data_IF_537475268014
#
_entry.id   IF_537475268014
#
_cell.length_a   1.000
_cell.length_b   1.000
_cell.length_c   1.000
_cell.angle_alpha   90.00
_cell.angle_beta   90.00
_cell.angle_gamma   90.00
#
_symmetry.space_group_name_H-M   'P 1'
#
loop_
_entity.id
_entity.type
_entity.pdbx_description
1 polymer ?
#
# COMPACT_ATOMS: atom_id res chain seq x y z
N UNK A 1 6.29 22.42 -23.39
CA UNK A 1 6.71 20.51 -23.74
C UNK A 1 7.14 20.22 -22.32
N UNK A 2 6.39 19.57 -21.37
CA UNK A 2 6.60 19.29 -20.49
C UNK A 2 7.19 17.27 -20.83
N UNK A 3 8.35 17.14 -21.09
CA UNK A 3 8.45 15.35 -21.06
C UNK A 3 7.77 14.99 -20.44
N UNK A 4 6.58 14.05 -20.82
CA UNK A 4 5.77 12.75 -20.33
C UNK A 4 6.39 11.59 -19.79
N UNK A 5 7.52 11.70 -19.18
CA UNK A 5 8.59 10.77 -18.77
C UNK A 5 7.64 8.95 -18.70
N UNK A 6 8.36 8.21 -19.13
CA UNK A 6 7.36 6.88 -18.83
C UNK A 6 7.72 6.43 -17.33
N UNK A 7 7.12 5.85 -16.58
CA UNK A 7 7.42 5.47 -15.18
C UNK A 7 8.53 4.35 -15.36
N UNK A 8 9.96 4.88 -14.38
CA UNK A 8 10.96 3.87 -14.18
C UNK A 8 10.24 3.07 -14.14
N UNK A 9 11.14 1.75 -14.37
CA UNK A 9 11.38 0.52 -14.61
C UNK A 9 10.56 -0.12 -12.67
N UNK A 10 11.99 0.65 -11.63
CA UNK A 10 11.85 0.21 -10.57
C UNK A 10 10.32 0.73 -10.24
N UNK A 11 9.65 2.22 -10.40
CA UNK A 11 8.65 2.55 -9.84
C UNK A 11 7.05 1.74 -10.35
N UNK A 12 7.23 0.60 -11.52
CA UNK A 12 6.72 0.15 -11.93
C UNK A 12 6.55 -1.61 -11.26
N UNK A 13 7.83 -2.36 -11.09
CA UNK A 13 7.81 -3.31 -10.01
C UNK A 13 7.33 -2.97 -8.61
N UNK A 14 8.08 -1.80 -8.23
CA UNK A 14 7.64 -1.35 -6.64
C UNK A 14 6.16 -1.39 -6.57
N UNK A 15 5.39 -0.71 -7.37
CA UNK A 15 4.01 -0.69 -7.61
C UNK A 15 3.15 -1.91 -7.48
N UNK A 16 3.74 -2.41 -8.36
CA UNK A 16 2.71 -3.86 -8.79
C UNK A 16 3.16 -4.79 -7.61
N UNK A 17 4.25 -5.25 -7.23
CA UNK A 17 4.49 -5.81 -5.89
C UNK A 17 3.57 -5.32 -4.77
N UNK A 18 3.37 -4.09 -4.46
CA UNK A 18 3.30 -3.26 -2.91
C UNK A 18 1.39 -3.45 -3.42
N UNK A 19 1.03 -3.03 -4.71
CA UNK A 19 -0.25 -3.61 -5.03
C UNK A 19 -1.28 -4.67 -4.87
N UNK A 20 -0.18 -5.67 -5.43
CA UNK A 20 -0.80 -6.95 -4.90
C UNK A 20 -0.76 -7.48 -3.83
N UNK A 21 0.11 -7.17 -3.19
CA UNK A 21 0.39 -7.31 -1.47
C UNK A 21 -0.48 -6.90 -0.48
N UNK A 22 -0.69 -5.52 -0.72
CA UNK A 22 -1.53 -4.97 -0.05
C UNK A 22 -2.86 -5.44 -0.27
N UNK A 23 -3.74 -5.57 -1.73
CA UNK A 23 -4.69 -6.19 -2.14
C UNK A 23 -5.01 -7.61 -1.21
N UNK A 24 -3.77 -8.75 -1.31
CA UNK A 24 -3.65 -9.76 -0.82
C UNK A 24 -4.47 -9.70 0.38
N UNK A 25 -3.37 -8.91 1.02
CA UNK A 25 -3.41 -8.75 2.64
C UNK A 25 -5.00 -8.55 3.27
N UNK A 26 -5.82 -7.42 2.78
CA UNK A 26 -6.87 -6.77 2.68
C UNK A 26 -7.75 -7.96 2.78
N UNK A 27 -7.94 -8.32 1.23
CA UNK A 27 -9.11 -9.45 1.51
C UNK A 27 -8.60 -10.65 2.22
N UNK A 28 -7.40 -11.15 2.43
CA UNK A 28 -7.09 -12.56 2.92
C UNK A 28 -7.53 -12.75 5.05
N UNK A 29 -7.49 -11.07 5.39
CA UNK A 29 -7.80 -11.00 6.25
C UNK A 29 -9.23 -10.99 6.75
N UNK A 30 -10.13 -11.09 5.94
CA UNK A 30 -11.63 -11.11 5.95
C UNK A 30 -12.04 -12.50 6.14
N UNK A 31 -11.35 -13.72 6.25
CA UNK A 31 -11.49 -15.33 6.09
C UNK A 31 -10.81 -15.57 6.81
N UNK A 32 -9.40 -15.40 7.33
CA UNK A 32 -8.52 -15.78 8.54
C UNK A 32 -8.71 -16.01 9.33
N UNK A 33 -8.50 -17.06 9.84
CA UNK A 33 -9.04 -17.62 11.91
C UNK A 33 -7.45 -16.98 12.61
N UNK A 34 -7.38 -16.16 12.85
CA UNK A 34 -6.15 -16.33 14.28
C UNK A 34 -6.16 -16.96 15.42
N UNK A 35 -6.52 -18.62 14.74
CA UNK A 35 -6.41 -19.33 15.86
C UNK A 35 -4.98 -20.12 16.29
N UNK A 36 -3.75 -18.62 17.16
CA UNK A 36 -2.73 -19.26 17.38
C UNK A 36 -2.88 -19.88 18.77
N UNK A 37 -4.29 -20.05 19.21
CA UNK A 37 -4.53 -21.30 20.21
C UNK A 37 -4.18 -22.74 20.02
N UNK A 38 -4.96 -23.07 18.83
CA UNK A 38 -5.14 -24.26 18.43
C UNK A 38 -4.72 -23.95 17.24
N UNK A 39 -3.41 -24.83 16.92
CA UNK A 39 -2.70 -25.06 15.85
C UNK A 39 -3.49 -26.27 14.67
N UNK A 40 -4.46 -25.56 14.36
CA UNK A 40 -5.52 -25.88 13.46
C UNK A 40 -5.40 -25.61 11.83
N UNK A 41 -4.00 -25.15 11.26
CA UNK A 41 -3.52 -24.76 10.08
C UNK A 41 -4.28 -25.35 8.73
N UNK A 42 -4.40 -26.46 8.72
CA UNK A 42 -5.61 -27.53 8.15
C UNK A 42 -6.82 -26.83 7.64
N UNK A 43 -7.48 -25.54 8.79
CA UNK A 43 -8.57 -25.38 7.95
C UNK A 43 -8.59 -24.01 6.93
N UNK A 44 -9.28 -23.54 6.43
CA UNK A 44 -9.04 -22.50 5.55
C UNK A 44 -8.62 -21.51 5.82
N UNK A 45 -9.54 -20.76 6.84
CA UNK A 45 -8.93 -19.79 7.81
C UNK A 45 -7.36 -19.52 8.18
N UNK A 46 -7.17 -20.77 8.73
CA UNK A 46 -5.72 -21.31 9.28
C UNK A 46 -4.39 -21.34 7.88
N UNK A 47 -4.92 -21.77 6.66
CA UNK A 47 -3.99 -21.01 5.56
C UNK A 47 -4.36 -19.95 5.04
N UNK A 48 -5.05 -19.54 5.56
CA UNK A 48 -5.56 -17.97 5.15
C UNK A 48 -4.08 -16.89 6.01
N UNK A 49 -4.47 -17.58 7.19
CA UNK A 49 -3.79 -16.83 8.08
C UNK A 49 -2.31 -16.91 7.75
N UNK A 50 -1.99 -18.48 7.85
CA UNK A 50 -0.83 -18.51 7.22
C UNK A 50 0.35 -17.98 5.83
N UNK A 51 -0.41 -17.72 4.82
CA UNK A 51 -0.63 -16.69 3.73
C UNK A 51 -0.50 -15.62 4.05
N UNK A 52 -1.52 -14.75 4.90
CA UNK A 52 -1.67 -13.19 5.12
C UNK A 52 -0.30 -13.23 6.20
N UNK A 53 0.38 -14.23 6.62
CA UNK A 53 1.33 -13.78 7.45
C UNK A 53 2.81 -13.70 6.56
N UNK A 54 2.65 -14.68 5.16
CA UNK A 54 4.18 -15.14 4.74
C UNK A 54 4.12 -14.16 3.57
N UNK A 55 2.93 -14.06 3.02
CA UNK A 55 3.24 -12.79 1.74
C UNK A 55 2.95 -11.23 2.48
N UNK A 56 2.49 -11.02 3.58
CA UNK A 56 2.58 -9.85 4.22
C UNK A 56 4.29 -9.67 4.98
N UNK A 57 4.67 -10.70 5.03
CA UNK A 57 6.46 -10.30 5.30
C UNK A 57 6.98 -10.10 4.02
N UNK A 58 6.58 -10.60 3.00
CA UNK A 58 7.28 -10.31 0.87
C UNK A 58 6.63 -9.16 0.77
N UNK A 59 5.62 -8.65 1.21
CA UNK A 59 4.90 -6.83 1.36
C UNK A 59 5.45 -6.49 2.36
N UNK A 60 6.35 -6.21 2.90
CA UNK A 60 6.87 -5.56 3.76
C UNK A 60 8.44 -5.35 3.17
N UNK A 61 8.94 -6.55 2.43
CA UNK A 61 10.27 -5.99 1.90
C UNK A 61 10.41 -5.29 0.65
N UNK A 62 9.14 -5.69 -0.48
CA UNK A 62 8.91 -4.43 -1.18
C UNK A 62 8.48 -3.31 -0.56
N UNK A 63 7.99 -2.96 0.55
CA UNK A 63 7.63 -1.57 1.11
C UNK A 63 9.26 -0.91 1.76
N UNK A 64 10.04 -1.60 2.17
CA UNK A 64 11.52 -1.53 2.28
C UNK A 64 12.16 -1.26 1.05
N UNK A 65 11.97 -1.82 0.12
CA UNK A 65 12.92 -1.93 -0.93
C UNK A 65 12.22 0.02 -1.83
N UNK A 66 11.09 -0.37 -1.70
CA UNK A 66 10.02 1.28 -1.91
C UNK A 66 11.55 2.30 -1.31
N UNK A 67 11.44 2.55 0.27
CA UNK A 67 12.11 3.34 1.07
C UNK A 67 13.64 3.60 0.95
N UNK A 68 14.29 2.26 0.28
CA UNK A 68 15.39 2.29 -0.61
C UNK A 68 15.77 3.06 -1.38
N UNK A 69 14.57 2.98 -2.49
CA UNK A 69 14.91 3.81 -3.63
C UNK A 69 14.36 5.01 -3.78
N UNK A 70 13.42 5.63 -2.78
CA UNK A 70 13.24 6.68 -2.17
C UNK A 70 14.55 7.10 -1.60
N UNK A 71 14.97 6.57 -0.53
CA UNK A 71 16.54 7.27 -0.29
C UNK A 71 17.25 8.03 -1.25
N UNK A 72 17.43 6.86 -2.50
CA UNK A 72 18.16 7.13 -3.69
C UNK A 72 18.00 8.14 -4.58
N UNK A 73 16.36 8.61 -5.09
CA UNK A 73 16.10 9.12 -5.89
C UNK A 73 15.21 10.40 -5.53
N UNK A 74 16.24 11.86 -5.52
CA UNK A 74 15.42 12.82 -4.87
C UNK A 74 14.23 13.52 -5.89
N UNK A 75 13.70 12.77 -6.86
CA UNK A 75 12.80 13.41 -7.74
C UNK A 75 11.81 12.64 -7.55
N UNK A 76 11.96 11.19 -7.60
CA UNK A 76 10.63 10.77 -6.55
C UNK A 76 10.22 10.55 -5.33
N UNK A 77 11.18 11.00 -4.57
CA UNK A 77 10.49 11.62 -2.99
C UNK A 77 9.69 12.92 -3.38
N UNK A 78 10.54 13.99 -4.18
CA UNK A 78 9.54 15.16 -4.27
C UNK A 78 8.05 15.10 -4.69
N UNK A 79 7.95 13.87 -5.82
CA UNK A 79 6.75 13.88 -6.13
C UNK A 79 5.77 12.96 -5.35
N UNK A 80 6.20 12.23 -4.70
CA UNK A 80 5.59 11.60 -3.38
C UNK A 80 4.93 12.11 -1.93
N UNK A 81 6.08 13.07 -1.64
CA UNK A 81 6.44 13.98 -1.13
C UNK A 81 5.95 15.55 -0.85
N UNK A 82 5.04 16.29 -1.55
CA UNK A 82 5.23 17.68 -1.40
C UNK A 82 5.32 18.69 0.02
N UNK A 83 5.99 18.30 0.85
CA UNK A 83 6.11 18.91 2.23
C UNK A 83 6.11 20.26 2.16
N UNK A 84 7.24 21.06 1.38
CA UNK A 84 7.66 22.17 1.65
C UNK A 84 7.42 22.67 0.02
N UNK A 85 6.01 22.01 -0.58
CA UNK A 85 5.40 22.62 -1.44
C UNK A 85 5.89 22.47 -3.16
N UNK A 86 4.81 22.65 -3.98
CA UNK A 86 4.10 23.96 -4.21
C UNK A 86 2.67 22.83 -3.73
N UNK A 87 2.21 23.56 -2.83
CA UNK A 87 0.96 22.99 -1.94
C UNK A 87 -0.44 23.81 -3.69
N UNK A 88 -0.04 25.06 -3.92
CA UNK A 88 -0.94 25.59 -4.91
C UNK A 88 -1.59 24.25 -6.19
N UNK A 89 -0.78 23.36 -6.82
CA UNK A 89 -0.82 22.28 -7.58
C UNK A 89 -2.18 21.60 -6.98
N UNK A 90 -1.05 21.02 -5.61
CA UNK A 90 -2.36 20.48 -4.78
C UNK A 90 -3.75 20.62 -4.07
N UNK A 91 -4.05 21.77 -4.15
CA UNK A 91 -5.06 22.55 -4.07
C UNK A 91 -5.86 22.91 -4.93
N UNK A 92 -4.90 23.34 -6.35
CA UNK A 92 -5.66 23.11 -7.30
C UNK A 92 -6.27 21.83 -8.19
N UNK A 93 -5.84 20.99 -8.26
CA UNK A 93 -5.94 19.84 -8.28
C UNK A 93 -6.69 18.79 -7.30
N UNK A 94 -7.21 19.24 -6.21
CA UNK A 94 -8.11 19.07 -5.56
C UNK A 94 -9.53 19.54 -5.76
N UNK A 95 -9.29 21.31 -5.89
CA UNK A 95 -10.77 21.60 -6.31
C UNK A 95 -11.14 20.88 -8.03
N UNK A 96 -10.08 20.70 -8.95
CA UNK A 96 -10.27 20.39 -10.38
C UNK A 96 -11.46 18.55 -9.39
N UNK A 97 -10.87 17.96 -9.08
CA UNK A 97 -11.64 16.70 -8.42
C UNK A 97 -12.94 16.91 -7.95
N UNK A 98 -13.19 18.01 -7.13
CA UNK A 98 -14.59 17.96 -6.62
C UNK A 98 -15.53 18.87 -7.65
N UNK A 99 -14.68 19.49 -9.20
CA UNK A 99 -15.04 19.67 -10.22
C UNK A 99 -15.59 18.42 -11.16
N UNK A 100 -15.46 17.70 -11.08
CA UNK A 100 -15.17 16.30 -11.69
C UNK A 100 -14.08 16.22 -12.76
N UNK A 101 -12.99 17.21 -12.55
CA UNK A 101 -11.86 16.79 -13.38
C UNK A 101 -10.74 16.21 -12.99
N UNK A 102 -10.56 15.25 -12.97
CA UNK A 102 -9.29 13.99 -12.77
C UNK A 102 -8.16 14.63 -13.44
N UNK A 103 -7.10 14.70 -12.35
CA UNK A 103 -5.94 15.07 -12.58
C UNK A 103 -5.23 14.08 -13.60
N UNK A 104 -4.02 14.35 -14.40
CA UNK A 104 -3.59 14.09 -15.41
C UNK A 104 -2.89 12.57 -15.70
N UNK A 105 -3.01 11.17 -16.04
CA UNK A 105 -1.99 10.24 -15.71
C UNK A 105 -0.82 10.21 -15.71
N UNK A 106 0.07 9.47 -15.28
CA UNK A 106 2.25 9.43 -15.33
C UNK A 106 2.62 10.02 -14.27
N UNK A 107 3.76 10.09 -14.47
CA UNK A 107 4.46 10.50 -13.56
C UNK A 107 4.64 11.36 -13.35
N UNK A 108 3.37 12.41 -12.04
CA UNK A 108 3.51 13.63 -11.59
C UNK A 108 3.44 14.15 -9.89
N UNK A 109 3.61 14.98 -9.60
CA UNK A 109 3.32 15.45 -7.84
C UNK A 109 2.15 16.13 -7.64
N UNK A 110 1.80 16.91 -7.14
CA UNK A 110 0.60 17.21 -6.70
C UNK A 110 -0.50 16.41 -5.92
N UNK A 111 -1.67 16.57 -6.56
CA UNK A 111 -2.37 15.82 -5.26
C UNK A 111 -2.17 14.27 -5.69
N UNK A 112 -1.90 13.77 -6.53
CA UNK A 112 -1.65 12.10 -6.80
C UNK A 112 -0.53 11.96 -6.15
N UNK A 113 0.98 12.56 -6.13
CA UNK A 113 1.69 12.12 -5.86
C UNK A 113 1.99 12.39 -3.84
N UNK A 114 1.02 13.41 -3.49
CA UNK A 114 1.07 13.10 -2.22
C UNK A 114 -0.17 12.20 -2.04
N UNK A 115 -0.92 11.61 -2.54
CA UNK A 115 -2.23 10.35 -2.09
C UNK A 115 -0.94 9.01 -2.06
N UNK A 116 -0.07 9.32 -3.30
CA UNK A 116 0.31 8.28 -3.20
C UNK A 116 1.38 7.91 -1.61
N UNK A 117 2.28 8.78 -1.24
CA UNK A 117 3.06 9.34 -0.42
C UNK A 117 2.21 8.89 0.78
N UNK A 118 0.81 9.32 0.93
CA UNK A 118 0.15 9.42 1.99
C UNK A 118 -0.10 7.21 2.26
N UNK A 119 -0.56 7.09 1.34
CA UNK A 119 -0.28 5.67 1.02
C UNK A 119 0.60 4.83 1.41
N UNK A 120 1.57 5.02 0.84
CA UNK A 120 3.11 4.48 1.47
C UNK A 120 3.04 4.65 2.88
N UNK A 121 2.90 5.72 3.52
CA UNK A 121 3.28 5.91 4.99
C UNK A 121 2.02 4.98 6.03
N UNK A 122 1.40 4.85 5.20
CA UNK A 122 -0.14 3.79 5.80
C UNK A 122 0.09 2.36 5.53
N UNK A 123 0.99 2.02 4.62
CA UNK A 123 1.11 0.48 4.52
C UNK A 123 2.49 0.30 5.08
N UNK A 124 2.93 1.16 5.06
CA UNK A 124 4.39 1.34 5.94
C UNK A 124 4.27 0.97 7.55
N UNK A 125 3.11 1.71 8.06
CA UNK A 125 2.76 1.09 9.63
C UNK A 125 2.19 -0.09 9.54
N UNK A 126 1.56 -0.86 8.54
CA UNK A 126 1.03 -1.93 8.39
C UNK A 126 2.13 -2.78 8.35
N UNK A 127 3.21 -3.31 7.52
CA UNK A 127 4.29 -3.34 6.93
C UNK A 127 4.95 -3.60 8.63
N UNK A 128 5.46 -2.56 9.67
CA UNK A 128 5.86 -2.65 10.69
C UNK A 128 5.10 -3.17 11.59
N UNK A 129 3.95 -3.06 12.00
CA UNK A 129 2.92 -3.97 13.05
C UNK A 129 2.96 -5.20 12.55
N UNK A 130 2.48 -5.43 11.17
CA UNK A 130 2.69 -7.44 10.80
C UNK A 130 3.60 -7.71 11.08
N UNK A 131 4.80 -7.31 10.47
CA UNK A 131 6.35 -7.73 10.69
C UNK A 131 6.82 -8.14 12.37
N UNK A 132 6.19 -7.38 13.11
CA UNK A 132 6.57 -7.34 14.50
C UNK A 132 5.17 -8.58 15.05
N UNK A 133 4.49 -8.54 14.77
CA UNK A 133 3.39 -9.45 15.00
C UNK A 133 3.81 -11.15 14.75
N UNK A 134 4.37 -11.32 13.30
CA UNK A 134 5.06 -12.28 12.76
C UNK A 134 6.07 -12.49 13.64
N UNK A 135 7.05 -11.88 13.88
CA UNK A 135 8.73 -12.32 14.98
C UNK A 135 8.00 -12.31 16.41
N UNK A 136 7.13 -11.57 17.55
CA UNK A 136 6.22 -11.98 18.56
C UNK A 136 5.53 -13.00 18.33
N UNK A 137 4.89 -13.43 17.65
CA UNK A 137 3.87 -15.04 17.83
C UNK A 137 4.37 -15.92 18.54
N UNK A 138 3.88 -16.49 19.71
CA UNK A 138 4.57 -17.74 20.28
C UNK A 138 4.52 -18.82 19.27
N UNK A 139 5.33 -19.40 18.96
CA UNK A 139 5.17 -20.87 18.40
C UNK A 139 4.76 -22.09 19.20
N UNK A 140 3.90 -22.83 18.75
CA UNK A 140 3.68 -23.72 19.70
C UNK A 140 2.35 -23.93 20.83
N UNK A 141 1.55 -23.15 20.88
CA UNK A 141 0.26 -22.99 21.57
C UNK A 141 0.63 -21.91 22.72
N UNK A 142 1.00 -21.09 22.68
CA UNK A 142 1.52 -20.63 24.06
C UNK A 142 0.63 -18.87 23.87
N UNK A 143 0.14 -18.89 24.95
CA UNK A 143 -0.59 -17.43 25.46
C UNK A 143 0.41 -15.90 24.78
N UNK A 144 -0.34 -15.64 23.75
CA UNK A 144 0.51 -14.55 23.42
C UNK A 144 0.95 -12.91 24.76
N UNK A 145 1.86 -12.57 24.75
CA UNK A 145 2.43 -11.75 25.40
C UNK A 145 1.92 -10.42 25.52
N UNK A 146 2.12 -9.53 26.30
CA UNK A 146 1.26 -8.47 26.68
C UNK A 146 1.59 -7.69 24.99
N UNK A 147 2.85 -7.74 24.81
CA UNK A 147 3.53 -6.86 23.61
C UNK A 147 2.26 -7.40 22.12
N UNK A 148 1.48 -8.83 22.27
CA UNK A 148 0.27 -9.12 21.17
C UNK A 148 -0.86 -8.01 21.34
N UNK A 149 -1.33 -8.11 22.58
CA UNK A 149 -2.23 -7.35 23.00
C UNK A 149 -2.62 -6.30 22.59
N UNK A 150 -1.17 -5.21 22.38
CA UNK A 150 -1.34 -4.07 22.29
C UNK A 150 -1.77 -3.93 20.56
N UNK A 151 -0.38 -4.79 20.10
CA UNK A 151 -0.02 -4.60 18.63
C UNK A 151 -1.50 -5.53 17.63
N UNK A 152 -2.01 -6.09 18.01
CA UNK A 152 -3.17 -7.35 16.96
C UNK A 152 -4.20 -6.05 16.75
N UNK A 153 -4.90 -5.62 17.93
CA UNK A 153 -5.61 -4.16 18.10
C UNK A 153 -5.04 -2.95 17.26
N UNK A 154 -4.16 -2.82 17.44
CA UNK A 154 -3.17 -1.51 16.81
C UNK A 154 -3.56 -1.64 15.30
N UNK A 155 -2.81 -3.00 14.85
CA UNK A 155 -2.92 -3.40 13.31
C UNK A 155 -4.24 -3.73 12.76
N UNK A 156 -5.13 -4.24 13.07
CA UNK A 156 -6.88 -3.88 12.84
C UNK A 156 -6.83 -2.47 12.68
N UNK A 157 -7.02 -1.61 13.79
CA UNK A 157 -7.32 0.03 13.70
C UNK A 157 -6.20 0.22 12.50
N UNK A 158 -5.17 -0.02 12.25
CA UNK A 158 -4.66 0.55 10.55
C UNK A 158 -4.99 0.29 9.65
N UNK A 159 -5.29 -1.59 9.32
CA UNK A 159 -6.69 -2.08 8.53
C UNK A 159 -7.50 -1.39 8.10
N UNK A 160 -7.90 -0.69 8.66
CA UNK A 160 -9.26 0.01 8.11
C UNK A 160 -8.72 1.58 7.38
N UNK A 161 -8.29 1.96 7.52
CA UNK A 161 -7.09 3.57 7.12
C UNK A 161 -6.69 2.58 5.48
N UNK A 162 -6.10 1.16 5.56
CA UNK A 162 -5.86 1.07 4.72
C UNK A 162 -6.94 0.78 3.56
N UNK A 163 -7.85 0.11 4.48
CA UNK A 163 -9.25 -0.32 3.21
C UNK A 163 -10.05 1.14 2.87
N UNK A 164 -9.68 1.90 3.47
CA UNK A 164 -10.44 3.56 3.27
C UNK A 164 -9.51 3.75 1.85
N UNK A 165 -8.14 4.04 2.21
CA UNK A 165 -6.84 4.33 1.11
C UNK A 165 -7.07 3.58 -0.22
N UNK A 166 -7.56 2.02 0.08
CA UNK A 166 -7.27 1.28 -1.32
C UNK A 166 -8.80 1.57 -1.96
N UNK A 167 -9.85 1.39 -1.31
CA UNK A 167 -11.54 1.95 -1.92
C UNK A 167 -11.02 3.74 -2.79
N UNK A 168 -10.70 4.21 -1.66
CA UNK A 168 -10.97 5.61 -2.97
C UNK A 168 -9.41 5.31 -3.65
N UNK A 169 -8.21 4.56 -3.67
CA UNK A 169 -7.43 5.15 -4.79
C UNK A 169 -7.96 3.80 -6.01
N UNK A 170 -8.35 2.87 -5.63
CA UNK A 170 -8.91 2.06 -6.67
C UNK A 170 -10.06 2.32 -7.52
N UNK A 171 -10.76 3.34 -6.77
CA UNK A 171 -12.20 4.08 -7.27
C UNK A 171 -11.43 5.03 -8.31
N UNK A 172 -10.80 6.00 -7.79
CA UNK A 172 -9.78 6.61 -9.06
C UNK A 172 -9.54 5.94 -10.41
N UNK A 173 -8.94 4.76 -10.23
CA UNK A 173 -8.22 4.29 -11.04
C UNK A 173 -9.97 3.94 -11.72
N UNK A 174 -10.90 2.88 -11.32
CA UNK A 174 -12.07 2.82 -12.36
C UNK A 174 -12.30 4.45 -13.24
N UNK A 175 -12.41 5.42 -12.32
CA UNK A 175 -12.84 6.73 -12.88
C UNK A 175 -11.59 7.02 -14.24
N UNK A 176 -10.68 6.58 -14.28
CA UNK A 176 -9.65 7.03 -15.10
C UNK A 176 -9.78 6.00 -16.39
N UNK A 177 -10.06 4.66 -16.12
CA UNK A 177 -10.84 3.52 -17.03
C UNK A 177 -11.63 4.07 -17.59
N UNK A 178 -13.10 4.37 -16.84
CA UNK A 178 -14.37 5.16 -17.83
C UNK A 178 -13.86 5.88 -18.78
N UNK A 179 -12.66 7.03 -18.53
CA UNK A 179 -11.69 8.01 -19.51
C UNK A 179 -11.24 7.55 -20.52
N UNK A 180 -10.96 5.85 -20.29
CA UNK A 180 -9.86 6.04 -21.61
C UNK A 180 -8.41 6.50 -21.11
N UNK A 181 -8.16 6.66 -19.82
CA UNK A 181 -6.72 7.18 -19.86
C UNK A 181 -5.83 6.08 -19.75
N UNK A 182 -4.38 5.95 -19.77
CA UNK A 182 -3.82 5.13 -20.04
C UNK A 182 -2.98 4.20 -18.61
N UNK A 183 -3.79 4.37 -17.82
CA UNK A 183 -3.84 4.30 -16.50
C UNK A 183 -2.93 2.75 -16.30
N UNK A 184 -3.05 1.96 -16.88
CA UNK A 184 -2.45 0.65 -17.05
C UNK A 184 -0.88 0.54 -17.09
N UNK A 185 -0.83 1.43 -18.02
CA UNK A 185 0.88 1.89 -18.33
C UNK A 185 1.94 1.29 -17.19
N UNK A 186 1.14 1.57 -15.96
CA UNK A 186 2.22 1.80 -14.23
C UNK A 186 2.68 -0.01 -14.55
N UNK A 187 1.56 -0.58 -15.00
CA UNK A 187 2.11 -2.73 -14.77
C UNK A 187 2.80 -2.89 -16.04
N UNK A 188 3.10 -1.98 -16.93
CA UNK A 188 3.91 -2.57 -18.29
C UNK A 188 5.08 -3.21 -17.90
N UNK A 189 5.62 -4.13 -16.87
CA UNK A 189 6.87 -4.22 -16.51
C UNK A 189 8.32 -4.44 -17.23
N UNK A 190 7.68 -4.58 -18.35
CA UNK A 190 9.02 -4.76 -19.65
C UNK A 190 9.03 -4.18 -20.67
N UNK A 191 8.20 -3.12 -20.80
CA UNK A 191 8.60 -1.90 -21.91
C UNK A 191 9.24 -1.10 -21.20
#
# INVERSE_FOLDING_TARGET
MTETGSWSRESRWLHAGIAFGVTWQLFSSLWMTPNWAKAEYNSLGGILFSLHAWVGLMTALFILWHWLWLARDAGARRQLFPWRGPWALVLAEAKGLLQGSLPPTGPHGGLVGLVHGLGLLAVTWMGLTGAAIFFFLPQGGTSPGATLHSLVPLHTLLANIVWAYWIGHVSMVALHVLRRDRIWNIFRLWE
#
